data_IF_397873908660
#
_entry.id   IF_397873908660
#
_cell.length_a   1.000
_cell.length_b   1.000
_cell.length_c   1.000
_cell.angle_alpha   90.00
_cell.angle_beta   90.00
_cell.angle_gamma   90.00
#
_symmetry.space_group_name_H-M   'P 1'
#
loop_
_entity.id
_entity.type
_entity.pdbx_description
1 polymer ?
#
# COMPACT_ATOMS: atom_id res chain seq x y z
N UNK A 1 1.91 -19.50 -9.85
CA UNK A 1 2.28 -20.36 -8.45
C UNK A 1 0.78 -20.61 -8.35
N UNK A 2 0.53 -21.83 -8.94
CA UNK A 2 -0.51 -22.92 -8.28
C UNK A 2 -0.21 -23.77 -6.77
N UNK A 3 -1.32 -23.89 -6.02
CA UNK A 3 -0.88 -24.41 -4.75
C UNK A 3 -2.07 -26.00 -4.80
N UNK A 4 -1.49 -26.57 -3.76
CA UNK A 4 -2.07 -27.85 -3.58
C UNK A 4 -3.66 -27.43 -3.42
N UNK A 5 -4.45 -26.77 -3.21
CA UNK A 5 -5.17 -26.03 -2.87
C UNK A 5 -6.01 -25.54 -4.33
N UNK A 6 -5.57 -25.63 -5.36
CA UNK A 6 -6.01 -25.05 -6.88
C UNK A 6 -5.68 -23.95 -6.54
N UNK A 7 -5.62 -23.31 -5.64
CA UNK A 7 -5.23 -21.46 -5.60
C UNK A 7 -4.37 -21.28 -6.31
N UNK A 8 -4.25 -20.31 -7.18
CA UNK A 8 -3.19 -19.47 -8.01
C UNK A 8 -3.12 -18.45 -7.51
N UNK A 9 -1.46 -18.05 -7.35
CA UNK A 9 -1.11 -16.86 -6.83
C UNK A 9 -0.13 -16.18 -8.21
N UNK A 10 -0.38 -14.75 -8.99
CA UNK A 10 -0.24 -13.96 -10.05
C UNK A 10 0.75 -13.06 -9.33
N UNK A 11 1.53 -12.75 -9.95
CA UNK A 11 2.59 -11.12 -9.82
C UNK A 11 2.90 -10.79 -10.77
N UNK A 12 2.36 -9.33 -11.18
CA UNK A 12 2.57 -8.80 -12.16
C UNK A 12 3.82 -7.50 -11.77
N UNK A 13 4.80 -6.93 -12.86
CA UNK A 13 5.86 -5.78 -12.07
C UNK A 13 5.83 -4.93 -13.24
N UNK A 14 6.13 -4.19 -12.83
CA UNK A 14 6.50 -2.51 -13.82
C UNK A 14 8.36 -2.81 -14.50
N UNK A 15 8.42 -1.84 -15.09
CA UNK A 15 9.76 -1.91 -16.11
C UNK A 15 11.24 -1.84 -14.78
N UNK A 16 10.63 -1.26 -13.52
CA UNK A 16 11.59 -1.56 -12.34
C UNK A 16 11.74 -2.73 -11.42
N UNK A 17 10.84 -3.68 -12.57
CA UNK A 17 10.57 -5.01 -11.28
C UNK A 17 9.97 -4.62 -10.03
N UNK A 18 9.24 -3.53 -9.78
CA UNK A 18 8.44 -3.47 -8.66
C UNK A 18 6.57 -4.07 -8.59
N UNK A 19 6.47 -4.65 -7.74
CA UNK A 19 5.51 -5.38 -7.53
C UNK A 19 4.15 -4.15 -8.01
N UNK A 20 3.42 -4.54 -9.20
CA UNK A 20 2.27 -3.49 -9.31
C UNK A 20 0.86 -4.40 -9.08
N UNK A 21 0.81 -5.79 -9.41
CA UNK A 21 -0.19 -6.62 -8.72
C UNK A 21 0.12 -7.92 -8.25
N UNK A 22 -0.79 -8.20 -7.24
CA UNK A 22 -0.48 -9.66 -6.78
C UNK A 22 -2.42 -10.01 -6.51
N UNK A 23 -2.46 -11.27 -7.70
CA UNK A 23 -3.88 -11.90 -7.43
C UNK A 23 -3.78 -13.55 -7.17
N UNK A 24 -4.76 -13.49 -6.57
CA UNK A 24 -5.23 -14.87 -5.73
C UNK A 24 -6.37 -15.35 -6.46
N UNK A 25 -6.52 -16.51 -7.22
CA UNK A 25 -7.45 -17.26 -8.07
C UNK A 25 -7.41 -18.61 -7.47
N UNK A 26 -9.00 -18.71 -7.80
CA UNK A 26 -9.59 -20.01 -7.59
C UNK A 26 -10.17 -20.39 -9.15
N UNK A 27 -9.66 -21.14 -10.05
CA UNK A 27 -9.95 -21.40 -11.73
C UNK A 27 -9.90 -19.41 -12.33
N UNK A 28 -11.14 -19.39 -12.90
CA UNK A 28 -11.50 -17.92 -13.12
C UNK A 28 -11.94 -16.54 -12.17
N UNK A 29 -12.57 -17.34 -11.25
CA UNK A 29 -12.47 -16.20 -9.87
C UNK A 29 -11.21 -15.89 -9.53
N UNK A 30 -11.16 -14.44 -9.45
CA UNK A 30 -10.38 -13.42 -8.21
C UNK A 30 -11.20 -13.52 -6.82
N UNK A 31 -9.87 -14.39 -6.41
CA UNK A 31 -10.58 -14.42 -4.15
C UNK A 31 -10.13 -13.43 -3.65
N UNK A 32 -9.18 -12.73 -3.89
CA UNK A 32 -8.23 -11.36 -3.41
C UNK A 32 -7.57 -11.03 -4.44
N UNK A 33 -7.07 -9.51 -4.52
CA UNK A 33 -5.96 -9.02 -5.43
C UNK A 33 -5.46 -7.75 -4.49
N UNK A 34 -4.49 -7.60 -4.95
CA UNK A 34 -3.64 -6.12 -4.42
C UNK A 34 -3.23 -5.51 -5.92
N UNK A 35 -3.69 -4.01 -5.78
CA UNK A 35 -2.92 -2.96 -6.99
C UNK A 35 -2.26 -1.95 -6.03
N UNK A 36 -1.10 -2.41 -6.95
CA UNK A 36 0.31 -0.97 -6.33
C UNK A 36 0.92 0.12 -7.52
N UNK A 37 0.58 1.31 -6.78
CA UNK A 37 1.60 2.54 -7.21
C UNK A 37 2.58 2.67 -6.72
N UNK A 38 3.70 3.12 -7.50
CA UNK A 38 4.83 3.69 -7.03
C UNK A 38 5.48 5.09 -7.69
N UNK A 39 5.61 6.05 -7.12
CA UNK A 39 6.64 7.02 -7.53
C UNK A 39 8.17 6.72 -8.38
N UNK A 40 8.43 7.97 -8.70
CA UNK A 40 9.96 7.58 -9.80
C UNK A 40 11.13 6.90 -8.59
N UNK A 41 11.24 7.00 -8.01
CA UNK A 41 11.84 6.99 -6.77
C UNK A 41 11.89 5.60 -5.85
N UNK A 42 10.36 4.35 -6.39
CA UNK A 42 10.20 3.88 -6.29
C UNK A 42 8.97 3.63 -4.64
N UNK A 43 8.94 4.68 -4.08
CA UNK A 43 8.18 4.94 -2.72
C UNK A 43 6.74 4.10 -3.74
N UNK A 44 5.78 3.19 -2.47
CA UNK A 44 4.25 3.39 -3.11
C UNK A 44 3.59 4.20 -2.69
N UNK A 45 2.81 4.76 -3.69
CA UNK A 45 1.80 5.75 -3.46
C UNK A 45 1.14 5.47 -3.27
N UNK A 46 0.01 4.06 -3.59
CA UNK A 46 -1.11 3.83 -3.31
C UNK A 46 -1.09 2.25 -3.08
N UNK A 47 -2.16 1.52 -2.65
CA UNK A 47 -2.64 0.25 -2.79
C UNK A 47 -4.36 0.34 -2.78
N UNK A 48 -4.66 -0.26 -3.74
CA UNK A 48 -5.75 -0.93 -3.67
C UNK A 48 -6.20 -2.65 -3.37
N UNK A 49 -7.02 -2.50 -2.66
CA UNK A 49 -7.49 -4.02 -2.38
C UNK A 49 -9.11 -3.86 -2.56
N UNK A 50 -9.90 -5.54 -2.03
CA UNK A 50 -11.06 -5.00 -2.33
C UNK A 50 -11.72 -4.74 -0.84
N UNK A 51 -11.59 -3.74 -0.45
CA UNK A 51 -11.53 -2.62 0.73
C UNK A 51 -11.88 -1.23 0.57
N UNK A 52 -10.91 -0.93 -0.78
CA UNK A 52 -10.85 0.28 -1.20
C UNK A 52 -9.20 0.27 -1.62
N UNK A 53 -8.97 2.12 -1.50
CA UNK A 53 -7.81 2.81 -1.71
C UNK A 53 -7.19 2.90 -0.64
N UNK A 54 -5.90 2.77 -0.33
CA UNK A 54 -4.71 3.19 0.44
C UNK A 54 -3.63 4.34 -0.45
N UNK A 55 -3.70 5.64 0.17
CA UNK A 55 -3.05 6.43 -0.10
C UNK A 55 -1.67 6.65 0.60
N UNK A 56 -0.33 6.76 0.00
CA UNK A 56 0.69 6.90 1.23
C UNK A 56 1.58 8.54 0.48
N UNK A 57 1.92 9.13 1.10
CA UNK A 57 2.91 10.43 1.02
C UNK A 57 4.11 10.51 1.62
N UNK A 58 4.79 11.02 1.05
CA UNK A 58 6.20 10.63 1.36
C UNK A 58 7.09 12.12 1.46
N UNK A 59 7.83 12.10 2.43
CA UNK A 59 8.74 13.81 2.54
C UNK A 59 9.78 13.81 1.63
N UNK A 60 10.62 14.85 1.64
CA UNK A 60 11.74 14.81 0.50
C UNK A 60 12.71 13.98 0.86
N UNK A 61 12.80 13.18 2.09
CA UNK A 61 13.66 12.08 2.58
C UNK A 61 13.17 10.31 2.36
N UNK A 62 12.31 10.85 1.84
CA UNK A 62 11.29 9.15 1.68
C UNK A 62 10.93 8.80 2.74
N UNK A 63 10.63 9.42 3.81
CA UNK A 63 9.93 9.16 4.82
C UNK A 63 8.39 9.25 5.13
N UNK A 64 7.82 8.18 5.48
CA UNK A 64 6.00 8.14 5.02
C UNK A 64 5.59 9.01 6.27
N UNK A 65 5.19 10.39 5.55
CA UNK A 65 4.22 11.07 6.23
C UNK A 65 2.95 11.38 6.21
N UNK A 66 2.18 10.44 5.49
CA UNK A 66 0.56 10.14 5.63
C UNK A 66 0.16 8.51 5.12
N UNK A 67 -0.67 8.59 5.37
CA UNK A 67 -1.10 7.14 4.88
C UNK A 67 -2.87 7.32 5.37
N UNK A 68 -3.74 7.20 4.21
CA UNK A 68 -5.10 6.60 4.28
C UNK A 68 -6.03 5.28 4.44
N UNK A 69 -6.35 5.41 5.22
CA UNK A 69 -7.03 3.82 5.47
C UNK A 69 -8.11 4.28 4.53
N UNK A 70 -8.44 2.82 3.65
CA UNK A 70 -10.06 2.77 2.96
C UNK A 70 -11.34 2.58 4.02
N UNK A 71 -11.17 2.40 5.03
CA UNK A 71 -11.99 1.94 6.27
C UNK A 71 -12.37 3.59 6.57
N UNK A 72 -13.65 3.79 6.84
CA UNK A 72 -13.95 5.35 7.69
C UNK A 72 -14.06 5.76 8.73
N UNK A 73 -13.58 4.15 9.56
CA UNK A 73 -13.24 4.28 11.68
C UNK A 73 -11.83 5.27 11.40
N UNK A 74 -11.03 4.98 11.04
CA UNK A 74 -9.98 5.99 11.10
C UNK A 74 -9.52 6.18 9.61
N UNK A 75 -9.63 7.00 8.74
CA UNK A 75 -9.20 7.93 7.35
C UNK A 75 -7.73 7.96 7.44
N UNK A 76 -6.97 8.54 7.94
CA UNK A 76 -5.67 9.12 7.82
C UNK A 76 -5.16 8.79 9.17
N UNK A 77 -4.07 7.99 8.89
CA UNK A 77 -2.61 8.40 10.03
C UNK A 77 -1.50 9.52 9.24
N UNK A 78 -1.24 10.22 10.44
CA UNK A 78 0.01 11.14 10.33
C UNK A 78 1.19 11.34 11.00
N UNK A 79 2.19 11.16 10.05
CA UNK A 79 3.55 10.83 10.74
C UNK A 79 4.83 12.41 10.57
N UNK A 80 5.49 12.61 12.28
CA UNK A 80 5.88 13.25 12.20
C UNK A 80 7.47 12.90 12.08
N UNK A 81 8.51 13.31 12.10
CA UNK A 81 9.93 13.32 12.56
C UNK A 81 10.87 14.24 12.93
N UNK A 82 11.84 13.93 13.89
CA UNK A 82 12.93 14.90 14.04
C UNK A 82 13.97 14.81 12.79
N UNK A 83 14.15 16.07 13.33
CA UNK A 83 16.14 16.06 12.45
C UNK A 83 16.90 15.18 12.44
N UNK A 84 16.53 13.79 13.31
CA UNK A 84 17.89 12.87 13.43
C UNK A 84 17.26 11.85 13.23
N UNK A 85 15.46 11.62 12.67
CA UNK A 85 14.98 11.08 11.78
C UNK A 85 14.29 9.86 12.68
N UNK A 86 13.96 10.24 14.06
CA UNK A 86 13.15 9.43 14.85
C UNK A 86 11.81 9.59 14.65
N UNK A 87 11.06 9.29 14.71
CA UNK A 87 9.42 9.27 14.45
C UNK A 87 8.88 9.64 15.89
N UNK A 88 8.72 11.22 15.51
CA UNK A 88 7.85 11.42 17.13
C UNK A 88 6.54 11.30 17.45
N UNK A 89 5.61 11.45 16.61
CA UNK A 89 4.20 11.31 16.75
C UNK A 89 3.77 10.48 15.71
N UNK A 90 2.62 9.52 15.63
CA UNK A 90 1.55 9.03 14.99
C UNK A 90 0.35 9.57 15.23
N UNK A 91 -0.18 10.85 14.69
CA UNK A 91 -2.08 11.33 14.89
C UNK A 91 -2.34 10.26 14.08
N UNK A 92 -3.10 9.46 14.69
CA UNK A 92 -4.19 8.65 14.42
C UNK A 92 -5.90 9.11 13.94
N UNK A 93 -5.72 10.38 14.92
CA UNK A 93 -6.92 11.46 15.14
C UNK A 93 -7.03 12.53 14.81
N UNK A 94 -6.09 12.92 13.69
CA UNK A 94 -6.01 15.02 13.22
C UNK A 94 -7.14 15.29 12.43
N UNK A 95 -8.44 15.16 13.24
CA UNK A 95 -8.99 15.75 12.46
C UNK A 95 -8.88 17.20 12.31
N UNK A 96 -9.23 17.87 11.32
CA UNK A 96 -8.85 19.35 11.08
C UNK A 96 -9.94 20.43 11.83
#
# INVERSE_FOLDING_TARGET
MTHGNGVMTSYSYDAASQLTRLAHQLGAATINSFDYTYDRVGNRTAKTDRNGVANYTYDTLNRLIQATNPFPSNPLESYTYDPVGNRINSCERCQA
#
